data_IF_869199177069
#
_entry.id   IF_869199177069
#
_cell.length_a   1.000
_cell.length_b   1.000
_cell.length_c   1.000
_cell.angle_alpha   90.00
_cell.angle_beta   90.00
_cell.angle_gamma   90.00
#
_symmetry.space_group_name_H-M   'P 1'
#
loop_
_entity.id
_entity.type
_entity.pdbx_description
1 polymer ?
#
# COMPACT_ATOMS: atom_id res chain seq x y z
N UNK A 1 -26.96 7.96 1.35
CA UNK A 1 -26.38 6.86 2.07
C UNK A 1 -26.43 5.41 1.22
N UNK A 2 -27.28 4.91 0.17
CA UNK A 2 -27.12 3.93 -0.36
C UNK A 2 -26.24 3.73 -1.57
N UNK A 3 -26.04 4.61 -2.37
CA UNK A 3 -25.24 5.59 -3.21
C UNK A 3 -24.01 5.33 -3.37
N UNK A 4 -23.47 6.07 -2.14
CA UNK A 4 -22.19 6.56 -1.81
C UNK A 4 -21.71 4.54 -1.07
N UNK A 5 -22.23 3.94 -0.38
CA UNK A 5 -21.35 2.46 0.17
C UNK A 5 -21.33 2.19 -1.01
N UNK A 6 -22.23 1.94 -2.86
CA UNK A 6 -21.98 1.21 -3.97
C UNK A 6 -20.45 1.90 -4.43
N UNK A 7 -20.33 3.36 -4.60
CA UNK A 7 -19.04 3.98 -4.83
C UNK A 7 -18.12 3.48 -4.02
N UNK A 8 -18.21 3.23 -3.00
CA UNK A 8 -17.05 3.46 -2.30
C UNK A 8 -16.60 1.59 -2.28
N UNK A 9 -17.73 1.03 -2.01
CA UNK A 9 -17.38 -0.45 -2.37
C UNK A 9 -16.49 -1.00 -4.16
N UNK A 10 -17.26 -0.16 -5.14
CA UNK A 10 -16.44 -0.63 -6.48
C UNK A 10 -15.01 0.09 -6.60
N UNK A 11 -14.87 1.39 -5.83
CA UNK A 11 -13.24 1.81 -5.73
C UNK A 11 -12.42 0.89 -4.90
N UNK A 12 -13.14 0.21 -3.62
CA UNK A 12 -12.18 -0.92 -3.01
C UNK A 12 -12.31 -2.25 -3.80
N UNK A 13 -13.00 -2.69 -4.74
CA UNK A 13 -12.37 -3.69 -5.58
C UNK A 13 -11.97 -3.30 -6.38
N UNK A 14 -12.15 -2.53 -6.95
CA UNK A 14 -10.63 -2.14 -8.84
C UNK A 14 -9.49 -2.37 -8.03
N UNK A 15 -9.68 -1.06 -6.75
CA UNK A 15 -8.28 -1.13 -5.75
C UNK A 15 -7.41 -2.84 -5.53
N UNK A 16 -8.28 -3.28 -4.89
CA UNK A 16 -8.11 -4.61 -4.63
C UNK A 16 -7.34 -5.80 -6.07
N UNK A 17 -7.82 -5.39 -7.01
CA UNK A 17 -8.14 -6.16 -8.53
C UNK A 17 -6.58 -5.64 -8.59
N UNK A 18 -6.02 -4.15 -8.46
CA UNK A 18 -5.14 -4.01 -9.77
C UNK A 18 -3.44 -4.63 -8.80
N UNK A 19 -3.77 -4.50 -7.45
CA UNK A 19 -2.82 -5.40 -6.52
C UNK A 19 -3.02 -6.29 -6.87
N UNK A 20 -3.63 -7.00 -7.34
CA UNK A 20 -3.36 -8.83 -7.58
C UNK A 20 -2.74 -9.15 -8.88
N UNK A 21 -2.87 -8.35 -10.17
CA UNK A 21 -3.02 -8.77 -11.34
C UNK A 21 -1.59 -8.76 -11.59
N UNK A 22 -0.32 -7.58 -10.71
CA UNK A 22 1.31 -7.89 -11.05
C UNK A 22 1.92 -9.41 -10.64
N UNK A 23 1.35 -9.56 -9.45
CA UNK A 23 2.34 -10.99 -9.07
C UNK A 23 1.69 -12.15 -9.65
N UNK A 24 -0.01 -12.20 -10.67
CA UNK A 24 -0.71 -13.18 -11.31
C UNK A 24 0.64 -13.30 -12.50
N UNK A 25 0.73 -11.96 -12.87
CA UNK A 25 1.18 -12.31 -14.55
C UNK A 25 2.64 -11.96 -14.09
N UNK A 26 3.49 -11.85 -13.26
CA UNK A 26 5.36 -12.20 -12.78
C UNK A 26 5.43 -13.53 -12.84
N UNK A 27 4.29 -14.46 -12.42
CA UNK A 27 4.16 -15.76 -12.26
C UNK A 27 3.66 -17.10 -13.20
N UNK A 28 2.88 -16.33 -14.11
CA UNK A 28 2.19 -17.19 -14.66
C UNK A 28 2.84 -18.09 -15.49
N UNK A 29 4.31 -17.80 -16.12
CA UNK A 29 5.05 -18.92 -16.23
C UNK A 29 5.86 -19.52 -16.07
N UNK A 30 5.83 -20.00 -14.76
CA UNK A 30 6.40 -20.74 -13.36
C UNK A 30 6.38 -22.12 -14.18
N UNK A 31 7.21 -23.30 -14.60
CA UNK A 31 6.95 -24.24 -14.84
C UNK A 31 6.17 -24.83 -16.24
N UNK A 32 6.15 -23.69 -17.34
CA UNK A 32 4.84 -23.94 -18.76
C UNK A 32 6.71 -24.84 -19.20
N UNK A 33 6.13 -25.29 -20.30
CA UNK A 33 7.25 -25.67 -21.36
C UNK A 33 8.25 -25.00 -22.04
N UNK A 34 9.59 -24.63 -21.99
CA UNK A 34 10.22 -23.79 -22.40
C UNK A 34 10.30 -22.61 -21.56
N UNK A 35 9.54 -22.40 -20.52
CA UNK A 35 9.50 -21.50 -19.11
C UNK A 35 10.51 -22.22 -18.08
N UNK A 36 11.18 -21.06 -17.27
CA UNK A 36 11.92 -20.95 -16.47
C UNK A 36 11.69 -21.77 -15.06
N UNK A 37 12.82 -22.62 -14.87
CA UNK A 37 12.02 -23.72 -13.63
C UNK A 37 11.65 -22.79 -12.42
N UNK A 38 11.36 -23.66 -11.51
CA UNK A 38 11.22 -23.01 -10.36
C UNK A 38 12.76 -23.11 -9.64
N UNK A 39 13.68 -23.83 -9.61
CA UNK A 39 15.01 -23.90 -9.35
C UNK A 39 15.66 -22.48 -9.69
N UNK A 40 15.25 -22.52 -10.90
CA UNK A 40 16.31 -21.64 -11.65
C UNK A 40 15.37 -19.79 -11.14
N UNK A 41 14.56 -19.99 -10.93
CA UNK A 41 13.51 -18.63 -10.11
C UNK A 41 14.03 -18.25 -8.80
N UNK A 42 14.46 -19.52 -7.88
CA UNK A 42 14.80 -19.38 -6.82
C UNK A 42 16.20 -18.96 -6.90
N UNK A 43 16.94 -19.14 -7.50
CA UNK A 43 18.50 -19.00 -7.50
C UNK A 43 18.65 -17.78 -7.94
N UNK A 44 17.57 -16.98 -9.29
CA UNK A 44 17.38 -15.76 -9.90
C UNK A 44 17.25 -14.75 -8.39
N UNK A 45 15.73 -15.34 -7.47
CA UNK A 45 15.83 -14.22 -6.82
C UNK A 45 16.78 -14.54 -5.48
N UNK A 46 17.32 -15.20 -4.87
CA UNK A 46 18.60 -15.04 -3.90
C UNK A 46 20.11 -14.31 -4.61
N UNK A 47 19.97 -14.20 -5.69
CA UNK A 47 20.75 -12.90 -6.60
C UNK A 47 20.84 -12.00 -6.87
N UNK A 48 19.28 -11.77 -6.66
CA UNK A 48 19.14 -10.23 -6.85
C UNK A 48 18.83 -9.93 -4.78
N UNK A 49 18.52 -10.58 -4.17
CA UNK A 49 18.97 -10.15 -3.01
C UNK A 49 20.64 -9.77 -2.35
N UNK A 50 21.36 -10.43 -2.86
CA UNK A 50 23.05 -10.42 -2.65
C UNK A 50 23.64 -9.33 -3.17
N UNK A 51 22.62 -9.24 -4.77
CA UNK A 51 23.29 -7.95 -5.23
C UNK A 51 22.54 -6.72 -5.05
N UNK A 52 21.47 -6.42 -4.49
CA UNK A 52 20.91 -5.74 -3.99
C UNK A 52 21.90 -5.10 -2.07
N UNK A 53 22.18 -6.53 -1.45
CA UNK A 53 22.86 -6.13 -0.25
C UNK A 53 24.34 -5.58 -0.55
N UNK A 54 25.14 -6.02 -1.95
CA UNK A 54 26.20 -5.65 -1.97
C UNK A 54 26.40 -4.23 -2.75
N UNK A 55 25.21 -3.62 -3.42
CA UNK A 55 24.89 -2.32 -3.80
C UNK A 55 24.07 -1.67 -3.37
N UNK A 56 24.05 -1.15 -2.06
CA UNK A 56 22.82 -0.62 -1.39
C UNK A 56 22.73 1.08 -1.81
N UNK A 57 23.61 1.19 -2.67
CA UNK A 57 23.56 2.55 -3.47
C UNK A 57 22.56 2.33 -4.92
N UNK A 58 22.69 1.04 -5.17
CA UNK A 58 21.63 0.86 -6.38
C UNK A 58 20.29 0.39 -6.58
N UNK A 59 19.27 1.64 -6.05
CA UNK A 59 18.07 1.39 -6.04
C UNK A 59 17.62 2.10 -5.05
N UNK A 60 16.12 2.45 -4.82
CA UNK A 60 16.04 3.44 -3.58
C UNK A 60 16.48 3.28 -1.90
N UNK A 61 16.70 1.49 -2.19
CA UNK A 61 17.07 1.13 -0.52
C UNK A 61 16.01 1.27 0.76
N UNK A 62 14.91 1.85 0.05
CA UNK A 62 13.88 2.04 1.40
C UNK A 62 13.14 0.55 0.81
N UNK A 63 12.96 -0.26 2.13
CA UNK A 63 12.47 -1.89 1.81
C UNK A 63 10.93 -1.59 2.06
N UNK A 64 9.99 -1.85 1.34
CA UNK A 64 8.29 -1.77 1.28
C UNK A 64 7.70 -2.17 2.87
N UNK A 65 8.02 -3.35 3.18
CA UNK A 65 7.45 -3.65 4.44
C UNK A 65 8.40 -3.65 5.37
N UNK A 66 9.17 -2.96 5.70
CA UNK A 66 10.22 -2.33 6.56
C UNK A 66 9.50 -1.16 7.59
N UNK A 67 10.00 -1.34 8.40
CA UNK A 67 9.44 -0.53 10.12
C UNK A 67 9.83 1.09 9.76
N UNK A 68 11.71 1.02 9.02
CA UNK A 68 12.27 2.38 8.18
C UNK A 68 11.68 2.67 6.89
N UNK A 69 11.10 1.49 6.30
CA UNK A 69 10.67 1.62 4.98
C UNK A 69 9.67 2.48 4.58
N UNK A 70 8.76 2.45 3.59
CA UNK A 70 7.66 2.82 2.98
C UNK A 70 6.59 2.87 3.77
N UNK A 71 6.10 1.42 4.52
CA UNK A 71 4.88 1.08 5.08
C UNK A 71 5.24 2.40 6.61
N UNK A 72 6.23 1.85 7.35
CA UNK A 72 6.77 2.14 8.62
C UNK A 72 6.53 4.26 8.31
N UNK A 73 7.14 4.85 7.11
CA UNK A 73 6.80 6.40 6.68
C UNK A 73 5.30 6.37 6.87
N UNK A 74 4.45 5.58 5.55
CA UNK A 74 3.18 5.40 5.63
C UNK A 74 2.42 5.83 7.05
N UNK A 75 2.49 4.86 7.47
CA UNK A 75 2.38 4.27 9.33
C UNK A 75 1.66 5.72 10.12
N UNK A 76 3.34 6.02 10.15
CA UNK A 76 3.65 7.18 10.56
C UNK A 76 3.10 8.32 10.32
N UNK A 77 3.23 8.96 8.70
CA UNK A 77 2.15 9.91 8.52
C UNK A 77 0.79 9.67 8.54
N UNK A 78 0.26 8.43 8.33
CA UNK A 78 -1.09 8.61 8.69
C UNK A 78 -1.85 8.91 10.13
N UNK A 79 -0.56 8.42 10.98
CA UNK A 79 -1.20 8.63 11.79
C UNK A 79 -1.37 10.52 12.54
N UNK A 80 -0.19 10.93 11.92
CA UNK A 80 0.07 12.35 12.50
C UNK A 80 -1.07 12.99 11.73
N UNK A 81 -1.43 12.61 10.30
CA UNK A 81 -2.25 13.59 9.81
C UNK A 81 -3.74 13.19 10.11
N UNK A 82 -4.25 11.86 9.98
CA UNK A 82 -5.20 11.22 10.54
C UNK A 82 -5.85 11.80 12.53
N UNK A 83 -4.28 11.92 12.99
CA UNK A 83 -4.62 12.54 14.30
C UNK A 83 -5.04 13.91 14.44
N UNK A 84 -4.33 14.43 13.42
CA UNK A 84 -5.22 16.39 13.39
C UNK A 84 -6.24 16.33 12.20
N UNK A 85 -6.25 15.44 11.99
CA UNK A 85 -7.59 15.54 10.99
C UNK A 85 -9.21 15.00 11.78
N UNK A 86 -8.39 13.68 13.13
CA UNK A 86 -9.43 12.88 14.18
C UNK A 86 -9.85 14.23 15.18
N UNK A 87 -8.71 15.16 15.47
CA UNK A 87 -9.00 16.19 15.94
C UNK A 87 -9.77 17.42 15.59
N UNK A 88 -9.53 18.08 14.78
CA UNK A 88 -9.95 19.01 14.19
C UNK A 88 -11.50 18.82 13.46
N UNK A 89 -11.86 17.07 13.28
CA UNK A 89 -13.55 17.08 12.94
C UNK A 89 -14.05 16.24 14.45
N UNK A 90 -13.65 16.17 15.27
CA UNK A 90 -14.31 16.01 16.93
C UNK A 90 -14.38 17.52 17.22
N UNK A 91 -13.13 18.74 17.43
CA UNK A 91 -13.72 20.10 17.88
C UNK A 91 -14.64 20.72 16.87
N UNK A 92 -15.06 20.54 15.38
CA UNK A 92 -15.36 21.09 14.42
C UNK A 92 -17.06 20.83 14.86
N UNK A 93 -17.40 19.10 15.28
CA UNK A 93 -18.69 18.94 15.94
C UNK A 93 -19.24 19.06 17.24
N UNK A 94 -18.31 19.90 18.02
CA UNK A 94 -18.10 20.59 19.21
C UNK A 94 -18.53 22.01 19.08
N UNK A 95 -18.07 22.83 18.37
CA UNK A 95 -18.11 24.14 18.12
C UNK A 95 -19.45 25.25 18.22
N UNK A 96 -19.70 26.30 18.67
CA UNK A 96 -20.64 27.02 18.32
C UNK A 96 -21.77 27.17 16.92
N UNK A 97 -21.01 26.76 16.03
CA UNK A 97 -21.54 26.64 14.49
C UNK A 97 -21.82 25.70 14.31
N UNK A 98 -21.98 24.08 15.11
CA UNK A 98 -22.45 22.61 14.80
C UNK A 98 -23.77 23.02 15.35
N UNK A 99 -24.34 23.93 16.42
CA UNK A 99 -25.58 24.12 16.34
C UNK A 99 -25.80 25.35 15.64
N UNK A 100 -26.60 24.84 14.54
CA UNK A 100 -27.49 25.60 13.46
C UNK A 100 -28.69 26.10 14.86
N UNK A 101 -29.30 27.29 14.83
CA UNK A 101 -30.00 28.00 15.03
C UNK A 101 -29.92 29.18 16.54
N UNK A 102 -28.62 29.27 16.19
CA UNK A 102 -28.32 30.88 17.52
C UNK A 102 -27.51 31.50 17.08
N UNK A 103 -28.69 32.22 16.45
CA UNK A 103 -28.28 33.75 15.53
C UNK A 103 -29.97 34.20 16.33
#
# INVERSE_FOLDING_TARGET
MKRSIYALSTLALCMAMSTLVLPVLAYSGLGADGGITLEEHLMLAERKVEYAEANPATGSGTPYLDAGGVLGASLIAGAIFGGIATAFFVRGKSGRYAAYGRG
#
